data_IF_545425663733
#
_entry.id   IF_545425663733
#
_cell.length_a   1.000
_cell.length_b   1.000
_cell.length_c   1.000
_cell.angle_alpha   90.00
_cell.angle_beta   90.00
_cell.angle_gamma   90.00
#
_symmetry.space_group_name_H-M   'P 1'
#
loop_
_entity.id
_entity.type
_entity.pdbx_description
1 polymer ?
#
# COMPACT_ATOMS: atom_id res chain seq x y z
N UNK A 1 -2.30 -11.99 6.26
CA UNK A 1 -1.79 -10.87 4.88
C UNK A 1 -2.85 -9.91 4.69
N UNK A 2 -2.57 -8.47 4.52
CA UNK A 2 -3.76 -7.59 4.27
C UNK A 2 -3.74 -7.98 3.02
N UNK A 3 -5.29 -8.11 2.77
CA UNK A 3 -6.20 -7.55 1.61
C UNK A 3 -7.03 -7.17 1.28
N UNK A 4 -7.03 -6.27 2.48
CA UNK A 4 -8.28 -5.04 2.22
C UNK A 4 -8.12 -3.66 3.80
N UNK A 5 -8.16 -2.71 3.31
CA UNK A 5 -7.65 -1.32 4.56
C UNK A 5 -8.87 -0.72 3.78
N UNK A 6 -9.19 0.17 4.62
CA UNK A 6 -9.57 1.55 5.13
C UNK A 6 -8.86 2.97 5.11
N UNK A 7 -9.01 3.75 4.62
CA UNK A 7 -8.99 4.89 4.78
C UNK A 7 -9.95 5.94 4.50
N UNK A 8 -9.86 6.47 6.01
CA UNK A 8 -11.05 7.30 6.01
C UNK A 8 -10.91 8.88 6.29
N UNK A 9 -9.88 9.34 7.15
CA UNK A 9 -8.97 9.86 7.35
C UNK A 9 -9.00 10.97 6.10
N UNK A 10 -9.51 12.36 6.34
CA UNK A 10 -9.65 13.30 5.30
C UNK A 10 -8.03 13.48 4.32
N UNK A 11 -7.92 14.06 3.82
CA UNK A 11 -6.44 14.56 2.91
C UNK A 11 -5.97 15.94 3.83
N UNK A 12 -6.67 16.52 4.83
CA UNK A 12 -5.94 17.26 5.21
C UNK A 12 -5.01 17.08 6.81
N UNK A 13 -5.68 15.95 6.89
CA UNK A 13 -5.25 14.86 8.04
C UNK A 13 -3.81 14.55 8.00
N UNK A 14 -4.10 13.79 6.01
CA UNK A 14 -2.71 12.95 5.53
C UNK A 14 -1.39 14.64 5.20
N UNK A 15 -1.96 15.82 5.00
CA UNK A 15 -1.78 17.01 4.91
C UNK A 15 -0.39 16.86 6.30
N UNK A 16 -0.98 17.26 7.26
CA UNK A 16 -0.58 17.67 8.66
C UNK A 16 0.36 16.19 8.91
N UNK A 17 0.03 15.21 8.90
CA UNK A 17 0.72 14.03 9.47
C UNK A 17 2.33 14.05 8.61
N UNK A 18 1.70 14.53 7.28
CA UNK A 18 3.14 14.30 6.10
C UNK A 18 3.64 15.35 6.08
N UNK A 19 3.55 16.50 6.89
CA UNK A 19 4.36 17.71 6.65
C UNK A 19 4.34 18.16 4.92
N UNK A 20 3.20 18.35 4.38
CA UNK A 20 2.97 18.19 2.85
C UNK A 20 2.51 19.80 2.93
N UNK A 21 3.03 20.18 1.45
CA UNK A 21 2.48 21.69 1.59
C UNK A 21 1.07 21.99 1.35
N UNK A 22 0.67 22.91 1.47
CA UNK A 22 -0.58 23.36 1.47
C UNK A 22 -1.33 23.29 -0.51
N UNK A 23 -0.57 23.87 -1.09
CA UNK A 23 -0.67 24.28 -2.38
C UNK A 23 -0.87 23.15 -3.33
N UNK A 24 -2.52 23.63 -3.44
CA UNK A 24 -2.96 22.77 -4.69
C UNK A 24 -2.22 21.71 -6.06
N UNK A 25 -2.31 20.42 -5.40
CA UNK A 25 -2.52 19.34 -6.42
C UNK A 25 -4.10 19.06 -6.11
N UNK A 26 -4.61 18.80 -7.39
CA UNK A 26 -5.82 17.23 -7.45
C UNK A 26 -5.72 16.78 -6.20
N UNK A 27 -6.88 16.39 -5.30
CA UNK A 27 -7.42 16.07 -4.31
C UNK A 27 -6.74 14.48 -4.24
N UNK A 28 -5.77 13.80 -3.98
CA UNK A 28 -5.20 12.44 -3.89
C UNK A 28 -5.80 11.44 -3.06
N UNK A 29 -6.45 11.98 -2.00
CA UNK A 29 -7.43 11.46 -0.90
C UNK A 29 -8.83 11.39 -1.11
N UNK A 30 -9.74 10.39 -1.37
CA UNK A 30 -11.05 10.11 -1.27
C UNK A 30 -11.04 9.41 -0.10
N UNK A 31 -11.81 9.45 0.69
CA UNK A 31 -12.46 8.08 2.50
C UNK A 31 -13.08 7.39 1.42
N UNK A 32 -12.81 6.01 1.91
CA UNK A 32 -12.96 4.88 1.84
C UNK A 32 -12.71 4.13 2.96
N UNK A 33 -13.98 3.20 2.77
CA UNK A 33 -14.02 1.97 4.59
C UNK A 33 -13.59 0.42 3.71
N UNK A 34 -12.97 0.69 2.61
CA UNK A 34 -12.58 -0.91 1.73
C UNK A 34 -11.77 -1.43 0.63
N UNK A 35 -10.68 -0.19 0.67
CA UNK A 35 -9.85 -0.73 -0.33
C UNK A 35 -9.64 -1.92 -0.48
N UNK A 36 -9.47 -2.74 -2.22
CA UNK A 36 -9.55 -3.64 -2.40
C UNK A 36 -8.13 -3.80 -3.27
N UNK A 37 -7.56 -4.84 -3.27
CA UNK A 37 -6.45 -4.97 -4.96
C UNK A 37 -7.16 -4.63 -6.07
N UNK A 38 -6.74 -4.50 -6.89
CA UNK A 38 -6.68 -3.56 -8.45
C UNK A 38 -7.08 -2.23 -8.41
N UNK A 39 -7.55 -1.82 -7.04
CA UNK A 39 -7.67 -0.71 -7.24
C UNK A 39 -6.62 0.63 -7.18
N UNK A 40 -7.02 1.72 -7.61
CA UNK A 40 -6.61 3.04 -7.48
C UNK A 40 -6.43 3.34 -5.88
N UNK A 41 -5.32 4.05 -5.60
CA UNK A 41 -5.14 4.06 -3.94
C UNK A 41 -3.77 5.27 -3.93
N UNK A 42 -4.45 6.15 -2.60
CA UNK A 42 -3.29 7.28 -1.87
C UNK A 42 -2.06 6.40 -1.44
N UNK A 43 -0.47 7.04 -2.40
CA UNK A 43 0.39 6.36 -1.93
C UNK A 43 1.13 7.60 -1.50
N UNK A 44 2.08 7.86 -0.69
CA UNK A 44 3.42 8.60 -0.63
C UNK A 44 4.75 8.26 -1.65
N UNK A 45 5.13 8.91 -2.09
CA UNK A 45 6.68 8.34 -2.95
C UNK A 45 7.69 8.98 -2.64
N UNK A 46 8.74 8.96 -2.14
CA UNK A 46 9.92 9.58 -2.70
C UNK A 46 11.03 9.40 -3.86
N UNK A 47 10.58 10.90 -5.17
CA UNK A 47 11.10 10.65 -6.61
C UNK A 47 12.76 10.42 -6.82
N UNK A 48 12.93 11.72 -5.76
CA UNK A 48 14.61 12.28 -5.78
C UNK A 48 15.07 12.65 -3.98
N UNK A 49 16.17 11.64 -3.75
CA UNK A 49 17.22 12.33 -2.54
C UNK A 49 17.00 13.85 -2.22
N UNK A 50 16.90 14.05 -0.92
CA UNK A 50 16.59 15.58 -0.52
C UNK A 50 15.04 15.82 -0.60
N UNK A 51 14.66 15.29 -1.59
CA UNK A 51 12.82 15.98 -1.76
C UNK A 51 12.18 15.25 -0.82
N UNK A 52 10.74 16.20 -0.29
CA UNK A 52 10.20 15.19 0.19
C UNK A 52 9.08 14.80 0.12
N UNK A 53 8.38 13.96 0.54
CA UNK A 53 7.33 13.00 -0.01
C UNK A 53 6.25 13.44 -1.05
N UNK A 54 6.11 12.62 -2.08
CA UNK A 54 5.08 13.31 -3.24
C UNK A 54 4.28 12.45 -2.95
N UNK A 55 2.90 13.02 -2.71
CA UNK A 55 1.77 12.72 -2.61
C UNK A 55 1.12 11.87 -3.96
N UNK A 56 0.71 10.89 -4.15
CA UNK A 56 0.15 10.51 -5.58
C UNK A 56 -0.45 9.05 -5.84
N UNK A 57 -1.36 8.61 -6.25
CA UNK A 57 -2.58 7.47 -6.38
C UNK A 57 -1.59 6.47 -7.30
N UNK A 58 -2.19 5.22 -7.10
CA UNK A 58 -1.22 3.95 -7.15
C UNK A 58 -1.77 2.93 -7.38
N UNK A 59 -2.08 1.91 -8.37
CA UNK A 59 -2.96 0.61 -8.72
C UNK A 59 -2.31 -0.80 -7.54
N UNK A 60 -2.71 -1.09 -6.21
CA UNK A 60 -2.60 -2.01 -5.42
C UNK A 60 -2.33 -3.46 -6.63
N UNK A 61 -1.24 -4.01 -6.52
CA UNK A 61 -0.73 -5.03 -7.54
C UNK A 61 0.36 -4.58 -7.86
N UNK A 62 1.46 -4.76 -7.28
CA UNK A 62 2.59 -4.36 -7.79
C UNK A 62 3.46 -5.25 -9.22
N UNK A 63 3.35 -5.16 -10.35
CA UNK A 63 4.23 -6.01 -11.43
C UNK A 63 5.41 -5.20 -11.75
N UNK A 64 6.40 -6.32 -11.79
CA UNK A 64 7.84 -6.23 -12.10
C UNK A 64 7.88 -5.11 -13.59
N UNK A 65 8.54 -4.06 -13.95
CA UNK A 65 8.69 -3.53 -15.41
C UNK A 65 8.76 -4.33 -15.97
N UNK A 66 9.61 -5.46 -15.92
CA UNK A 66 10.33 -6.65 -17.15
C UNK A 66 9.05 -7.57 -17.12
N UNK A 67 7.89 -7.34 -16.70
CA UNK A 67 6.86 -8.61 -16.84
C UNK A 67 6.02 -8.16 -18.33
N UNK A 68 5.88 -8.90 -18.74
CA UNK A 68 4.75 -8.73 -19.73
C UNK A 68 3.53 -9.23 -19.74
N UNK A 69 3.36 -10.07 -18.49
CA UNK A 69 1.81 -10.75 -17.94
C UNK A 69 1.00 -9.30 -17.07
N UNK A 70 -0.24 -9.66 -17.39
CA UNK A 70 -0.78 -8.58 -16.99
C UNK A 70 -1.77 -8.77 -15.51
N UNK A 71 -1.81 -9.87 -15.09
CA UNK A 71 -2.27 -10.94 -14.25
C UNK A 71 -2.42 -10.14 -13.25
N UNK A 72 -3.35 -9.74 -12.47
CA UNK A 72 -3.39 -9.44 -10.87
C UNK A 72 -1.77 -8.42 -10.02
N UNK A 73 -1.58 -8.46 -10.45
CA UNK A 73 0.03 -8.13 -9.55
C UNK A 73 0.42 -8.97 -8.21
N UNK A 74 1.13 -8.20 -7.68
CA UNK A 74 1.48 -9.14 -6.18
C UNK A 74 0.93 -7.81 -5.37
N UNK A 75 0.06 -8.26 -3.86
CA UNK A 75 -0.84 -7.07 -3.49
C UNK A 75 0.55 -7.37 -2.17
N UNK A 76 1.01 -8.22 -1.91
CA UNK A 76 1.76 -7.99 -0.84
C UNK A 76 3.52 -8.69 -1.18
N UNK A 77 4.58 -8.02 -0.73
CA UNK A 77 5.91 -8.82 -0.66
C UNK A 77 6.70 -8.74 1.23
N UNK A 78 6.59 -10.27 1.41
CA UNK A 78 7.33 -10.44 2.76
C UNK A 78 8.50 -9.52 2.49
N UNK A 79 8.62 -8.88 3.96
CA UNK A 79 9.86 -8.17 4.06
C UNK A 79 11.19 -8.53 4.40
N UNK A 80 11.19 -9.70 4.77
CA UNK A 80 11.91 -10.88 5.14
C UNK A 80 13.26 -11.48 3.68
N UNK A 81 11.99 -11.15 2.88
CA UNK A 81 12.91 -11.47 1.40
C UNK A 81 12.37 -10.91 0.13
N UNK A 82 11.76 -9.64 0.14
CA UNK A 82 11.59 -8.55 -0.88
C UNK A 82 13.13 -8.13 -1.33
N UNK A 83 14.24 -8.36 -0.73
CA UNK A 83 15.13 -7.60 -0.99
C UNK A 83 15.78 -8.00 -1.81
N UNK A 84 16.02 -9.44 -1.81
CA UNK A 84 16.63 -10.77 -2.92
C UNK A 84 15.50 -11.58 -3.84
N UNK A 85 14.12 -11.50 -3.64
CA UNK A 85 13.13 -11.85 -4.78
C UNK A 85 13.36 -10.97 -6.21
N UNK A 86 13.59 -11.21 -7.44
CA UNK A 86 13.78 -10.46 -8.92
C UNK A 86 12.63 -9.82 -8.94
N UNK A 87 10.88 -10.19 -8.36
CA UNK A 87 9.93 -8.87 -8.24
C UNK A 87 10.24 -7.93 -7.31
N UNK A 88 11.25 -7.82 -6.89
CA UNK A 88 10.62 -6.98 -6.01
C UNK A 88 12.00 -6.25 -5.22
N UNK A 89 13.39 -6.89 -5.39
CA UNK A 89 14.65 -6.18 -5.29
C UNK A 89 15.02 -4.79 -5.84
N UNK A 90 14.45 -4.96 -6.97
CA UNK A 90 14.88 -3.42 -7.87
C UNK A 90 14.42 -2.38 -6.85
N UNK A 91 12.91 -2.68 -6.59
CA UNK A 91 11.86 -1.78 -6.27
C UNK A 91 12.06 -1.37 -4.54
N UNK A 92 12.81 -2.68 -4.04
CA UNK A 92 12.94 -2.46 -2.47
C UNK A 92 14.33 -1.25 -2.05
N UNK A 93 15.21 -1.51 -3.51
CA UNK A 93 16.55 -0.34 -3.11
C UNK A 93 15.89 1.12 -3.48
N UNK A 94 15.32 0.88 -4.47
CA UNK A 94 14.73 2.45 -5.23
C UNK A 94 13.78 2.81 -5.39
N UNK A 95 12.35 2.29 -4.97
CA UNK A 95 11.02 2.26 -5.22
C UNK A 95 10.31 2.19 -3.75
N UNK A 96 10.48 2.72 -2.98
CA UNK A 96 9.96 2.39 -1.36
C UNK A 96 8.67 3.40 -1.69
N UNK A 97 7.71 3.34 -0.52
CA UNK A 97 6.29 3.96 -0.51
C UNK A 97 5.75 3.61 0.79
N UNK A 98 5.06 4.82 0.51
CA UNK A 98 4.26 5.36 2.45
C UNK A 98 2.73 4.64 2.06
N UNK A 99 2.11 3.99 2.49
CA UNK A 99 0.46 3.87 2.25
C UNK A 99 -0.90 3.94 3.28
N UNK A 100 -0.58 5.09 3.37
CA UNK A 100 -1.50 5.81 4.78
C UNK A 100 -3.02 4.34 4.93
N UNK A 101 -3.21 4.64 5.84
CA UNK A 101 -4.83 3.44 6.50
C UNK A 101 -5.01 4.10 7.86
N UNK A 102 -6.13 3.44 7.58
CA UNK A 102 -6.63 3.86 9.29
C UNK A 102 -6.79 2.08 9.69
N UNK A 103 -7.29 1.92 9.18
CA UNK A 103 -7.22 0.08 9.95
C UNK A 103 -7.27 -1.05 8.38
N UNK A 104 -7.10 -2.30 8.80
CA UNK A 104 -7.06 -3.14 7.64
C UNK A 104 -8.04 -4.17 8.42
N UNK A 105 -8.01 -5.17 6.76
CA UNK A 105 -9.28 -6.13 7.55
C UNK A 105 -8.92 -7.45 7.55
N UNK A 106 -8.43 -8.48 8.79
CA UNK A 106 -8.37 -10.13 8.34
C UNK A 106 -8.95 -10.75 8.53
N UNK A 107 -9.10 -11.80 8.13
CA UNK A 107 -10.35 -12.84 8.29
C UNK A 107 -9.98 -14.13 8.92
N UNK A 108 -10.48 -14.16 10.62
CA UNK A 108 -10.04 -15.57 11.13
C UNK A 108 -10.91 -16.67 10.70
N UNK A 109 -10.66 -18.18 10.44
CA UNK A 109 -11.14 -18.89 10.35
C UNK A 109 -12.09 -19.63 11.59
N UNK A 110 -13.47 -19.41 11.53
CA UNK A 110 -14.13 -20.33 11.92
C UNK A 110 -14.68 -21.40 11.96
N UNK A 111 -15.49 -22.32 12.74
CA UNK A 111 -16.37 -23.72 12.25
C UNK A 111 -17.52 -22.74 11.62
N UNK A 112 -17.63 -24.01 9.66
CA UNK A 112 -18.25 -23.04 8.92
C UNK A 112 -18.29 -21.54 7.99
N UNK A 113 -17.03 -21.13 8.52
CA UNK A 113 -16.82 -19.75 7.58
C UNK A 113 -15.43 -19.13 8.09
N UNK A 114 -15.66 -17.65 8.16
CA UNK A 114 -14.65 -16.67 8.38
C UNK A 114 -15.46 -15.06 8.97
N UNK A 115 -14.81 -15.29 10.00
CA UNK A 115 -15.15 -13.93 10.95
C UNK A 115 -14.37 -12.47 10.17
N UNK A 116 -14.60 -12.05 9.97
CA UNK A 116 -13.90 -10.29 9.66
C UNK A 116 -13.77 -9.50 10.64
N UNK A 117 -12.63 -9.20 10.90
CA UNK A 117 -11.89 -8.48 11.99
C UNK A 117 -11.44 -7.08 11.60
N UNK A 118 -11.88 -5.65 11.93
CA UNK A 118 -10.88 -4.43 11.28
C UNK A 118 -10.09 -4.39 12.37
N UNK A 119 -8.94 -3.97 12.22
CA UNK A 119 -7.41 -4.04 12.72
C UNK A 119 -7.51 -2.83 12.48
N UNK A 120 -7.04 -1.42 13.64
CA UNK A 120 -7.10 -0.48 13.77
C UNK A 120 -5.72 -0.19 15.23
N UNK A 121 -5.47 1.03 15.30
CA UNK A 121 -4.77 1.72 16.29
C UNK A 121 -5.74 1.91 17.40
N UNK A 122 -4.97 1.91 18.82
CA UNK A 122 -5.75 1.87 19.84
C UNK A 122 -6.30 3.54 20.38
N UNK A 123 -5.59 4.36 19.60
CA UNK A 123 -5.48 5.90 19.54
C UNK A 123 -6.69 5.94 18.75
N UNK A 124 -6.66 5.44 17.54
CA UNK A 124 -7.66 5.60 16.30
C UNK A 124 -6.92 6.81 15.60
N UNK A 125 -5.38 6.32 15.44
CA UNK A 125 -5.09 7.51 14.82
C UNK A 125 -4.37 6.73 13.09
N UNK A 126 -4.16 7.30 12.23
CA UNK A 126 -4.02 6.84 11.04
C UNK A 126 -2.30 6.64 10.89
N UNK A 127 -1.97 5.34 10.25
CA UNK A 127 -0.88 4.60 10.30
C UNK A 127 -0.90 4.64 8.97
N UNK A 128 0.61 3.98 8.61
CA UNK A 128 0.71 4.19 7.23
C UNK A 128 1.60 2.50 6.88
N UNK A 129 1.08 1.82 6.17
CA UNK A 129 2.08 0.18 5.41
C UNK A 129 3.43 0.45 4.82
N UNK A 130 4.73 0.23 4.88
CA UNK A 130 5.52 0.03 4.11
C UNK A 130 5.26 -0.67 3.41
N UNK A 131 5.47 -0.05 1.71
CA UNK A 131 5.49 -0.65 -0.10
C UNK A 131 6.90 -0.11 -0.55
N UNK A 132 6.46 -1.02 -1.30
CA UNK A 132 6.88 -0.94 -3.13
C UNK A 132 6.61 -0.72 -4.57
N UNK A 133 6.83 0.25 -4.74
CA UNK A 133 5.87 0.71 -5.85
C UNK A 133 7.11 0.44 -7.37
N UNK A 134 6.32 0.33 -8.39
CA UNK A 134 6.92 0.71 -10.01
C UNK A 134 6.58 1.04 -10.90
N UNK A 135 6.60 1.37 -11.92
CA UNK A 135 6.17 1.89 -13.32
C UNK A 135 5.82 0.70 -14.40
N UNK A 136 4.64 0.08 -14.13
CA UNK A 136 4.60 -0.72 -15.27
C UNK A 136 3.94 -0.17 -16.53
N UNK A 137 4.92 -0.58 -17.27
CA UNK A 137 4.08 -0.18 -18.92
C UNK A 137 3.57 -1.11 -19.26
N UNK A 138 3.72 -2.57 -19.68
CA UNK A 138 2.64 -3.69 -20.25
C UNK A 138 3.73 -3.54 -21.62
N UNK A 139 4.43 -3.42 -21.74
CA UNK A 139 4.86 -2.75 -23.27
C UNK A 139 4.09 -1.85 -23.98
N UNK A 140 3.85 -0.90 -23.17
CA UNK A 140 3.24 0.30 -24.16
C UNK A 140 4.21 1.49 -23.61
N UNK A 141 3.32 2.32 -24.21
CA UNK A 141 4.17 3.99 -23.70
C UNK A 141 3.64 4.37 -22.65
N UNK A 142 2.26 4.04 -21.74
CA UNK A 142 1.53 4.50 -20.78
C UNK A 142 2.40 4.02 -19.46
N UNK A 143 2.88 4.75 -18.45
CA UNK A 143 3.30 4.10 -17.23
C UNK A 143 2.09 4.02 -16.23
N UNK A 144 1.66 2.86 -15.92
CA UNK A 144 0.55 2.35 -14.49
C UNK A 144 1.41 2.02 -13.33
N UNK A 145 1.65 3.00 -12.37
CA UNK A 145 2.18 2.94 -11.15
C UNK A 145 1.37 2.16 -10.70
N UNK A 146 2.22 1.11 -9.49
CA UNK A 146 1.36 -0.01 -8.90
C UNK A 146 2.28 -0.19 -8.05
N UNK A 147 1.42 -0.64 -6.89
CA UNK A 147 2.51 -0.74 -5.27
C UNK A 147 1.66 -1.89 -4.78
N UNK A 148 2.76 -2.36 -3.93
CA UNK A 148 2.53 -3.81 -2.83
C UNK A 148 3.00 -3.15 -2.08
N UNK A 149 2.17 -3.76 -0.67
CA UNK A 149 2.28 -3.72 0.64
C UNK A 149 3.33 -4.87 1.48
N UNK A 150 4.93 -4.08 2.26
CA UNK A 150 5.16 -5.22 2.57
C UNK A 150 4.43 -5.84 3.77
N UNK A 151 5.01 -6.90 4.21
CA UNK A 151 4.22 -8.07 5.42
C UNK A 151 5.57 -8.52 5.97
N UNK A 152 5.36 -8.99 6.96
CA UNK A 152 6.20 -9.46 8.38
C UNK A 152 5.34 -10.22 9.16
N UNK A 153 6.14 -11.23 9.87
CA UNK A 153 5.31 -12.07 10.09
C UNK A 153 4.19 -11.17 11.29
N UNK A 154 3.38 -12.00 11.97
CA UNK A 154 2.31 -11.22 12.52
C UNK A 154 2.35 -11.68 13.95
N UNK A 155 2.14 -10.13 14.59
CA UNK A 155 2.27 -9.68 16.21
C UNK A 155 1.63 -11.13 17.29
N UNK A 156 2.19 -11.32 18.43
CA UNK A 156 1.24 -12.20 19.17
C UNK A 156 -0.08 -11.14 19.43
N UNK A 157 -0.86 -10.37 19.25
CA UNK A 157 -2.38 -9.49 19.07
C UNK A 157 -2.77 -10.46 17.70
N UNK A 158 -2.44 -10.62 16.60
CA UNK A 158 -2.57 -10.73 15.36
C UNK A 158 -2.42 -12.17 15.18
N UNK A 159 -2.10 -13.08 15.66
CA UNK A 159 -1.93 -14.66 14.95
C UNK A 159 -3.11 -15.18 15.57
N UNK A 160 -4.06 -14.90 16.61
CA UNK A 160 -5.21 -15.78 16.35
C UNK A 160 -5.97 -15.62 15.76
N UNK A 161 -6.02 -14.35 14.50
CA UNK A 161 -7.02 -14.33 13.55
C UNK A 161 -6.39 -14.61 12.50
N UNK A 162 -5.01 -14.49 12.28
CA UNK A 162 -4.18 -14.82 10.93
C UNK A 162 -4.14 -16.05 10.51
#
# INVERSE_FOLDING_TARGET
MCGRYSLTSPEEAMRQLFDLPTASTAAWVTPRFNIAPSQTAPVLRHTEIGAGPEPTTMIWGLIPSWSQEQTGGQINARSETAAEKPSFRDAYRRRRCLIPADGFYEWQKIDGGKQPYWISRTDGATFVFAGLWENWTGGTSEASPRFTILTTTASEALRPIH
#
